data_IF_963032520132
#
_entry.id   IF_963032520132
#
_cell.length_a   1.000
_cell.length_b   1.000
_cell.length_c   1.000
_cell.angle_alpha   90.00
_cell.angle_beta   90.00
_cell.angle_gamma   90.00
#
_symmetry.space_group_name_H-M   'P 1'
#
loop_
_entity.id
_entity.type
_entity.pdbx_description
1 polymer ?
#
# COMPACT_ATOMS: atom_id res chain seq x y z
N UNK A 1 -14.45 -10.61 -13.01
CA UNK A 1 -13.05 -10.80 -11.83
C UNK A 1 -13.57 -9.96 -10.45
N UNK A 2 -13.91 -10.30 -9.37
CA UNK A 2 -14.41 -9.50 -7.82
C UNK A 2 -13.03 -9.19 -6.83
N UNK A 3 -13.13 -8.14 -6.20
CA UNK A 3 -12.16 -7.57 -5.20
C UNK A 3 -12.43 -7.38 -4.32
N UNK A 4 -12.19 -7.81 -3.19
CA UNK A 4 -12.42 -7.60 -1.56
C UNK A 4 -11.85 -6.91 -0.86
N UNK A 5 -12.04 -5.76 -0.59
CA UNK A 5 -10.95 -4.96 0.07
C UNK A 5 -11.56 -5.37 1.76
N UNK A 6 -10.18 -6.07 2.52
CA UNK A 6 -10.24 -6.32 3.62
C UNK A 6 -8.66 -5.59 4.45
N UNK A 7 -8.98 -5.62 5.44
CA UNK A 7 -7.97 -4.89 6.34
C UNK A 7 -7.66 -5.25 8.11
N UNK A 8 -6.53 -4.24 9.03
CA UNK A 8 -6.14 -4.60 10.21
C UNK A 8 -4.75 -3.32 10.14
N UNK A 9 -4.62 -2.68 11.42
CA UNK A 9 -3.85 -1.90 11.60
C UNK A 9 -2.70 -2.36 12.23
N UNK A 10 -1.65 -3.15 11.55
CA UNK A 10 -0.50 -4.02 12.15
C UNK A 10 0.94 -3.02 12.26
N UNK A 11 0.92 -1.96 11.85
CA UNK A 11 2.14 -1.16 11.97
C UNK A 11 1.93 0.17 12.58
N UNK A 12 2.94 1.00 12.69
CA UNK A 12 3.06 2.18 13.71
C UNK A 12 4.25 3.12 12.97
N UNK A 13 4.67 4.41 12.70
CA UNK A 13 5.75 5.06 11.95
C UNK A 13 7.02 4.04 12.12
N UNK A 14 7.35 3.47 13.07
CA UNK A 14 8.93 2.59 13.30
C UNK A 14 8.69 1.23 13.26
N UNK A 15 7.58 0.45 13.75
CA UNK A 15 7.48 -0.58 13.99
C UNK A 15 6.19 -1.21 13.64
N UNK A 16 5.93 -3.16 13.84
CA UNK A 16 4.61 -3.30 14.17
C UNK A 16 3.92 -2.84 15.36
N UNK A 17 2.49 -3.29 15.81
CA UNK A 17 2.10 -2.19 16.86
C UNK A 17 2.07 -3.84 18.33
N UNK A 18 2.20 -4.75 17.10
CA UNK A 18 2.21 -6.19 18.06
C UNK A 18 3.42 -7.08 18.01
N UNK A 19 3.65 -7.53 18.49
CA UNK A 19 5.12 -8.34 18.48
C UNK A 19 4.89 -9.39 17.34
N UNK A 20 5.64 -10.27 16.03
CA UNK A 20 5.49 -11.31 15.16
C UNK A 20 5.02 -12.51 15.82
N UNK A 21 5.55 -12.94 17.21
CA UNK A 21 5.09 -14.42 17.72
C UNK A 21 3.07 -13.90 18.06
N UNK A 22 2.99 -13.02 18.16
CA UNK A 22 1.35 -12.34 19.02
C UNK A 22 0.95 -12.54 17.47
N UNK A 23 0.77 -11.67 16.26
CA UNK A 23 0.20 -12.10 14.83
C UNK A 23 0.34 -13.35 14.48
N UNK A 24 1.50 -14.11 14.69
CA UNK A 24 1.35 -15.37 14.06
C UNK A 24 0.76 -16.42 15.02
N UNK A 25 0.73 -16.32 16.28
CA UNK A 25 -0.20 -17.22 17.23
C UNK A 25 -2.20 -16.97 16.97
N UNK A 26 -1.89 -15.34 16.54
CA UNK A 26 -3.38 -15.05 16.89
C UNK A 26 -3.68 -14.68 15.54
N UNK A 27 -3.22 -13.74 15.05
CA UNK A 27 -4.09 -13.07 13.68
C UNK A 27 -4.15 -13.90 11.83
N UNK A 28 -2.59 -14.48 12.18
CA UNK A 28 -2.40 -15.49 10.48
C UNK A 28 -3.41 -16.42 10.54
N UNK A 29 -3.62 -17.23 11.40
CA UNK A 29 -4.63 -18.53 11.85
C UNK A 29 -5.97 -18.33 10.88
N UNK A 30 -6.68 -16.62 11.59
CA UNK A 30 -7.81 -16.46 11.47
C UNK A 30 -7.88 -15.59 9.71
N UNK A 31 -6.95 -14.48 9.65
CA UNK A 31 -6.82 -14.33 7.90
C UNK A 31 -6.82 -15.58 7.24
N UNK A 32 -5.76 -16.01 7.75
CA UNK A 32 -6.01 -17.26 6.47
C UNK A 32 -7.07 -18.27 6.33
N UNK A 33 -7.70 -18.65 6.93
CA UNK A 33 -9.35 -18.91 7.27
C UNK A 33 -10.37 -17.86 6.52
N UNK A 34 -10.08 -16.25 6.71
CA UNK A 34 -10.71 -15.31 5.87
C UNK A 34 -10.56 -15.39 4.38
N UNK A 35 -9.40 -15.26 4.42
CA UNK A 35 -8.64 -15.33 3.07
C UNK A 35 -9.27 -16.41 2.21
N UNK A 36 -9.16 -17.57 2.46
CA UNK A 36 -9.42 -18.83 1.93
C UNK A 36 -11.35 -18.55 1.13
N UNK A 37 -11.64 -18.03 2.10
CA UNK A 37 -12.98 -18.08 1.75
C UNK A 37 -12.90 -17.32 0.52
N UNK A 38 -12.50 -16.21 0.10
CA UNK A 38 -12.39 -15.17 -0.98
C UNK A 38 -11.74 -16.15 -1.90
N UNK A 39 -10.46 -16.76 -2.02
CA UNK A 39 -9.47 -17.33 -2.86
C UNK A 39 -10.12 -18.08 -3.47
N UNK A 40 -10.99 -19.18 -2.97
CA UNK A 40 -11.96 -20.46 -3.55
C UNK A 40 -12.51 -19.99 -4.45
N UNK A 41 -13.16 -18.97 -4.19
CA UNK A 41 -14.27 -18.31 -5.29
C UNK A 41 -13.59 -17.35 -6.61
N UNK A 42 -12.25 -17.30 -6.40
CA UNK A 42 -11.27 -16.24 -7.67
C UNK A 42 -11.62 -14.88 -7.01
N UNK A 43 -12.09 -14.42 -6.07
CA UNK A 43 -11.78 -12.78 -5.60
C UNK A 43 -10.70 -12.89 -5.55
N UNK A 44 -9.95 -11.76 -5.51
CA UNK A 44 -8.69 -10.73 -5.40
C UNK A 44 -8.99 -10.16 -4.06
N UNK A 45 -7.92 -10.36 -3.28
CA UNK A 45 -7.71 -9.61 -2.21
C UNK A 45 -6.95 -8.40 -2.44
N UNK A 46 -7.38 -7.07 -1.83
CA UNK A 46 -6.42 -5.93 -1.47
C UNK A 46 -6.89 -5.90 0.49
N UNK A 47 -5.76 -5.90 0.53
CA UNK A 47 -5.91 -5.69 2.11
C UNK A 47 -5.09 -4.98 2.49
N UNK A 48 -5.38 -3.99 3.45
CA UNK A 48 -5.26 -2.23 4.49
C UNK A 48 -4.41 -2.84 5.84
N UNK A 49 -3.30 -2.28 5.87
CA UNK A 49 -2.99 -2.04 6.88
C UNK A 49 -1.53 -0.91 7.05
N UNK A 50 -2.13 -0.10 8.13
CA UNK A 50 -0.78 1.22 7.73
C UNK A 50 0.10 1.18 8.80
N UNK A 51 0.82 1.81 8.52
CA UNK A 51 2.20 2.01 9.51
C UNK A 51 3.68 1.36 8.77
N UNK A 52 4.44 0.38 9.38
CA UNK A 52 5.87 0.09 9.08
C UNK A 52 5.30 -1.77 8.95
N UNK A 53 5.06 -2.13 7.91
CA UNK A 53 4.89 -3.50 7.65
C UNK A 53 5.68 -4.15 6.88
N UNK A 54 7.05 -4.09 6.49
CA UNK A 54 7.88 -4.71 6.14
C UNK A 54 8.28 -5.93 6.40
N UNK A 55 8.42 -5.97 7.93
CA UNK A 55 8.68 -7.62 8.48
C UNK A 55 7.44 -8.62 8.33
N UNK A 56 6.16 -8.19 7.45
CA UNK A 56 5.20 -8.89 7.28
C UNK A 56 4.62 -9.10 6.05
N UNK A 57 5.57 -8.52 4.88
CA UNK A 57 5.50 -8.83 3.64
C UNK A 57 5.29 -10.28 2.89
N UNK A 58 6.40 -11.19 3.27
CA UNK A 58 6.10 -12.35 2.80
C UNK A 58 5.08 -13.12 3.50
N UNK A 59 4.54 -12.81 4.59
CA UNK A 59 3.41 -13.41 5.40
C UNK A 59 2.00 -12.92 4.64
N UNK A 60 1.83 -11.78 3.69
CA UNK A 60 1.15 -11.48 3.37
C UNK A 60 1.01 -12.16 1.61
N UNK A 61 2.15 -12.69 1.32
CA UNK A 61 2.04 -12.83 0.15
C UNK A 61 2.11 -14.69 0.19
N UNK A 62 2.17 -15.31 1.56
CA UNK A 62 1.83 -16.40 1.70
C UNK A 62 0.62 -16.96 1.94
N UNK A 63 -0.35 -15.28 2.80
CA UNK A 63 -1.64 -15.58 2.76
C UNK A 63 -2.54 -15.55 1.36
N UNK A 64 -1.91 -14.89 0.32
CA UNK A 64 -2.51 -14.62 -0.57
C UNK A 64 -3.30 -12.87 -1.24
N UNK A 65 -2.50 -12.29 -0.46
CA UNK A 65 -2.86 -10.84 -1.06
C UNK A 65 -2.48 -10.61 -1.86
N UNK A 66 -3.58 -9.86 -2.96
CA UNK A 66 -3.18 -9.71 -4.34
C UNK A 66 -2.60 -7.91 -4.17
N UNK A 67 -3.35 -7.36 -3.34
CA UNK A 67 -2.71 -5.93 -3.68
C UNK A 67 -2.89 -5.74 -1.86
N UNK A 68 -1.71 -5.28 -1.30
CA UNK A 68 -1.01 -4.37 -0.42
C UNK A 68 -1.22 -2.56 -0.53
N UNK A 69 -2.12 -2.28 0.89
CA UNK A 69 -2.63 -1.28 0.64
C UNK A 69 -2.39 -0.70 2.42
N UNK A 70 -2.23 0.56 2.21
CA UNK A 70 -0.78 1.56 2.19
C UNK A 70 0.25 0.96 1.91
N UNK A 71 1.23 0.90 1.01
CA UNK A 71 3.05 0.36 1.44
C UNK A 71 3.26 2.10 2.03
N UNK A 72 2.84 2.65 2.86
CA UNK A 72 2.86 3.68 3.33
C UNK A 72 4.10 4.14 3.17
N UNK A 73 4.37 5.59 2.35
CA UNK A 73 5.85 5.72 1.92
C UNK A 73 6.94 6.46 3.32
N UNK A 74 6.33 6.82 4.44
CA UNK A 74 6.78 7.60 5.47
C UNK A 74 7.19 6.56 6.56
N UNK A 75 6.64 5.30 6.30
CA UNK A 75 6.83 4.34 7.54
C UNK A 75 7.48 3.36 6.18
N UNK A 76 8.02 2.81 6.10
CA UNK A 76 8.59 1.76 5.06
C UNK A 76 9.38 2.11 4.13
N UNK A 77 10.33 1.20 3.53
CA UNK A 77 11.40 1.23 2.39
C UNK A 77 10.65 1.17 0.64
N UNK A 78 10.43 1.88 -0.09
CA UNK A 78 9.76 1.32 -1.03
C UNK A 78 10.32 0.65 -1.99
N UNK A 79 11.19 0.77 -2.29
CA UNK A 79 12.77 0.06 -3.03
C UNK A 79 12.49 -1.70 -2.14
N UNK A 80 12.90 -1.70 -1.28
CA UNK A 80 12.54 -3.03 -0.79
C UNK A 80 11.39 -3.71 -0.41
N UNK A 81 10.20 -3.31 -0.77
CA UNK A 81 8.96 -3.26 -0.63
C UNK A 81 8.68 -3.77 -2.59
N UNK A 82 9.35 -3.25 -3.40
CA UNK A 82 9.20 -3.34 -4.77
C UNK A 82 10.04 -4.83 -5.05
N UNK A 83 10.89 -4.98 -4.30
CA UNK A 83 11.92 -6.05 -4.73
C UNK A 83 11.43 -7.29 -4.36
N UNK A 84 10.60 -6.77 -2.80
CA UNK A 84 9.96 -8.38 -2.39
C UNK A 84 8.87 -8.75 -3.35
N UNK A 85 8.07 -7.92 -3.88
CA UNK A 85 6.74 -8.16 -3.92
C UNK A 85 6.55 -8.48 -5.60
N UNK A 86 7.57 -7.34 -6.20
CA UNK A 86 7.43 -7.80 -7.67
C UNK A 86 7.07 -9.24 -8.66
N UNK A 87 6.04 -9.10 -8.84
CA UNK A 87 5.80 -10.31 -9.75
C UNK A 87 4.53 -11.09 -8.69
N UNK A 88 4.47 -10.81 -7.66
CA UNK A 88 3.48 -11.37 -6.50
C UNK A 88 2.77 -10.89 -6.24
N UNK A 89 2.53 -10.16 -5.80
CA UNK A 89 1.82 -9.41 -5.05
C UNK A 89 1.74 -7.26 -5.78
N UNK A 90 0.62 -7.14 -5.89
CA UNK A 90 0.20 -5.54 -6.33
C UNK A 90 0.60 -4.35 -5.33
N UNK A 91 1.12 -3.40 -4.98
CA UNK A 91 1.82 -2.06 -4.18
C UNK A 91 0.25 -1.61 -4.50
N UNK A 92 -0.17 -0.65 -3.47
CA UNK A 92 -0.92 0.84 -3.74
C UNK A 92 -0.69 1.80 -2.53
N UNK A 93 -0.49 3.28 -3.03
CA UNK A 93 -0.55 3.79 -2.34
C UNK A 93 0.86 4.65 -2.38
N UNK A 94 2.01 4.93 -0.98
CA UNK A 94 3.22 5.62 -1.46
C UNK A 94 3.36 7.33 -1.78
N UNK A 95 2.51 7.47 -1.92
CA UNK A 95 2.10 8.96 -1.80
C UNK A 95 2.01 9.36 -0.29
N UNK A 96 2.43 10.10 0.54
CA UNK A 96 2.26 10.67 1.58
C UNK A 96 0.92 11.40 1.69
N UNK A 97 0.46 11.22 2.48
CA UNK A 97 -0.83 12.01 3.30
C UNK A 97 -0.80 13.27 3.78
N UNK A 98 0.71 13.45 4.12
CA UNK A 98 1.21 14.44 4.85
C UNK A 98 1.61 15.42 4.01
N UNK A 99 2.21 15.22 2.81
CA UNK A 99 2.66 15.94 1.80
C UNK A 99 1.79 16.73 1.29
N UNK A 100 0.39 15.74 0.76
CA UNK A 100 -0.46 16.02 -0.06
C UNK A 100 -1.71 17.47 1.16
N UNK A 101 -1.42 16.62 2.50
CA UNK A 101 -2.34 17.84 3.51
C UNK A 101 -1.61 19.50 3.66
N UNK A 102 -0.33 19.01 3.42
CA UNK A 102 0.39 20.32 3.95
C UNK A 102 1.47 21.04 3.41
N UNK A 103 1.77 20.17 1.88
CA UNK A 103 3.29 20.49 1.08
C UNK A 103 2.80 21.32 0.39
N UNK A 104 3.51 22.13 -0.40
CA UNK A 104 3.12 22.84 -1.65
C UNK A 104 2.96 22.04 -2.70
N UNK A 105 2.39 22.67 -3.98
CA UNK A 105 1.89 21.76 -5.02
C UNK A 105 3.52 20.98 -5.68
N UNK A 106 4.10 21.74 -5.73
CA UNK A 106 5.41 21.31 -6.36
C UNK A 106 6.16 19.74 -6.09
N UNK A 107 5.97 20.30 -4.46
CA UNK A 107 6.12 18.74 -4.10
C UNK A 107 5.90 17.95 -3.80
N UNK A 108 4.41 17.72 -4.18
CA UNK A 108 3.30 16.88 -4.44
C UNK A 108 3.38 16.03 -6.03
N UNK A 109 3.87 16.88 -6.93
CA UNK A 109 3.87 16.80 -8.18
C UNK A 109 5.20 15.65 -8.31
N UNK A 110 6.36 16.29 -7.94
CA UNK A 110 7.55 15.76 -7.49
C UNK A 110 7.51 13.99 -6.78
N UNK A 111 6.72 13.88 -5.61
CA UNK A 111 6.63 12.95 -4.84
C UNK A 111 5.83 11.82 -6.16
N UNK A 112 4.85 12.13 -6.62
CA UNK A 112 4.19 11.05 -7.43
C UNK A 112 4.94 10.83 -8.56
N UNK A 113 5.76 11.76 -9.50
CA UNK A 113 6.47 10.99 -10.10
C UNK A 113 7.94 10.55 -9.97
N UNK A 114 8.12 10.52 -8.76
CA UNK A 114 9.53 9.99 -8.48
C UNK A 114 9.11 8.21 -7.86
N UNK A 115 7.81 8.64 -7.28
CA UNK A 115 7.26 7.33 -6.62
C UNK A 115 6.87 6.26 -7.79
N UNK A 116 6.20 6.97 -8.78
CA UNK A 116 5.82 6.19 -10.45
C UNK A 116 6.75 5.68 -11.04
N UNK A 117 8.42 6.85 -10.71
CA UNK A 117 9.31 6.11 -11.27
C UNK A 117 10.19 4.97 -10.28
N UNK A 118 9.52 4.21 -9.36
CA UNK A 118 10.77 3.65 -8.86
C UNK A 118 9.57 2.86 -8.73
N UNK A 119 8.29 2.55 -8.38
CA UNK A 119 7.03 1.34 -8.24
C UNK A 119 6.46 0.90 -9.53
N UNK A 120 6.24 1.67 -10.63
CA UNK A 120 5.66 1.52 -12.08
C UNK A 120 5.60 0.71 -13.17
N UNK A 121 7.06 0.83 -13.28
CA UNK A 121 8.29 0.78 -13.90
C UNK A 121 7.67 -0.69 -14.41
N UNK A 122 7.60 -1.86 -14.02
CA UNK A 122 7.25 -3.20 -14.04
C UNK A 122 5.65 -3.40 -13.72
N UNK A 123 4.82 -2.45 -14.01
CA UNK A 123 3.46 -2.68 -13.20
C UNK A 123 3.08 -3.32 -11.72
N UNK A 124 2.40 -3.49 -11.75
CA UNK A 124 1.85 -4.00 -9.91
C UNK A 124 1.72 -2.99 -8.92
N UNK A 125 1.19 -1.65 -9.45
CA UNK A 125 1.26 -0.29 -8.60
C UNK A 125 0.42 0.43 -8.90
N UNK A 126 -0.48 1.26 -7.89
CA UNK A 126 -1.57 1.77 -8.03
C UNK A 126 -1.04 3.06 -6.82
N UNK A 127 -0.77 4.47 -7.91
CA UNK A 127 -0.59 5.25 -6.93
C UNK A 127 -1.39 6.32 -6.49
N UNK A 128 -1.89 6.02 -5.24
CA UNK A 128 -2.54 6.96 -4.72
C UNK A 128 -1.87 7.62 -3.24
N UNK A 129 -2.80 8.22 -2.32
CA UNK A 129 -2.44 8.59 -0.83
C UNK A 129 -2.09 7.67 0.04
N UNK A 130 -1.36 7.73 0.63
CA UNK A 130 -1.17 6.51 2.04
C UNK A 130 -3.08 6.43 2.64
N UNK A 131 -3.25 7.39 2.64
CA UNK A 131 -4.89 7.31 3.25
C UNK A 131 -5.67 8.66 2.38
N UNK A 132 -7.28 8.05 2.84
CA UNK A 132 -7.91 9.26 2.24
C UNK A 132 -8.37 10.34 3.15
N UNK A 133 -8.17 11.44 3.01
CA UNK A 133 -8.47 12.90 3.91
C UNK A 133 -8.91 13.44 3.05
N UNK A 134 -9.36 14.43 4.03
CA UNK A 134 -10.43 15.85 3.69
C UNK A 134 -9.41 16.74 3.05
N UNK A 135 -8.06 16.76 1.71
CA UNK A 135 -7.47 17.30 1.26
C UNK A 135 -7.79 18.61 0.63
N UNK A 136 -6.82 19.51 1.31
CA UNK A 136 -7.01 20.93 -0.01
C UNK A 136 -7.31 20.95 -0.88
N UNK A 137 -8.31 21.26 -1.30
CA UNK A 137 -8.70 21.21 -3.21
C UNK A 137 -7.57 21.63 -4.03
N UNK A 138 -6.70 22.62 -4.02
CA UNK A 138 -5.19 22.39 -4.67
C UNK A 138 -4.53 21.79 -4.87
N UNK A 139 -4.56 21.15 -3.36
CA UNK A 139 -3.62 19.95 -3.24
C UNK A 139 -4.13 19.15 -4.04
N UNK A 140 -4.87 18.79 -3.74
CA UNK A 140 -5.79 17.65 -4.47
C UNK A 140 -5.46 17.64 -6.08
N UNK A 141 -5.55 18.56 -6.67
CA UNK A 141 -5.72 18.80 -7.70
C UNK A 141 -4.35 19.16 -8.47
N UNK A 142 -3.59 19.51 -7.58
CA UNK A 142 -1.82 19.06 -7.87
C UNK A 142 -1.55 17.50 -7.81
N UNK A 143 -1.86 16.76 -6.69
CA UNK A 143 -1.72 15.13 -7.46
C UNK A 143 -2.10 14.29 -8.43
N UNK A 144 -3.77 15.05 -8.76
CA UNK A 144 -4.28 14.38 -9.71
C UNK A 144 -3.94 14.89 -11.22
N UNK A 145 -3.22 16.36 -11.35
CA UNK A 145 -2.74 16.37 -12.29
C UNK A 145 -1.21 15.38 -12.10
N UNK A 146 -0.93 15.53 -11.69
CA UNK A 146 0.84 14.82 -11.91
C UNK A 146 0.07 13.58 -12.11
N UNK A 147 -0.59 12.30 -11.68
CA UNK A 147 -1.40 11.42 -11.77
C UNK A 147 -1.73 11.21 -13.70
N UNK A 148 -2.02 12.47 -14.15
CA UNK A 148 -2.67 12.38 -15.57
C UNK A 148 -1.10 12.57 -16.30
N UNK A 149 -0.48 13.68 -16.09
CA UNK A 149 0.53 13.86 -16.60
C UNK A 149 2.04 12.07 -16.90
N UNK A 150 2.05 11.50 -15.37
CA UNK A 150 2.81 10.90 -15.29
C UNK A 150 2.20 9.22 -15.44
N UNK A 151 1.15 8.87 -14.90
CA UNK A 151 0.00 7.72 -14.34
C UNK A 151 0.10 6.58 -15.72
N UNK A 152 0.77 6.85 -16.62
CA UNK A 152 1.15 6.20 -17.65
C UNK A 152 2.33 5.57 -17.76
N UNK A 153 2.54 3.65 -17.06
CA UNK A 153 3.51 3.22 -17.00
C UNK A 153 3.58 1.69 -17.41
#
# INVERSE_FOLDING_TARGET
MELAGLGDDLGTQQSLLLSPAIIEEFLIPEYRRLFDLYRQQGVLIEFHSCGHIEPLIDTFIDLGVDILNPIQATANNLRKLRQATQGKMALAGAISTATIMAGPPEKIRSEVRETIQLLGAEGGYFCRPDQGMPFPADHLRAYEEALADYGTY
#
